data_IF_247641168401
#
_entry.id   IF_247641168401
#
_cell.length_a   1.000
_cell.length_b   1.000
_cell.length_c   1.000
_cell.angle_alpha   90.00
_cell.angle_beta   90.00
_cell.angle_gamma   90.00
#
_symmetry.space_group_name_H-M   'P 1'
#
loop_
_entity.id
_entity.type
_entity.pdbx_description
1 polymer ?
#
# COMPACT_ATOMS: atom_id res chain seq x y z
N UNK A 1 17.43 13.49 -22.93
CA UNK A 1 18.73 14.01 -22.94
C UNK A 1 19.50 13.78 -21.40
N UNK A 2 20.39 12.88 -20.90
CA UNK A 2 20.98 12.95 -20.02
C UNK A 2 22.46 13.15 -20.10
N UNK A 3 23.00 14.52 -20.15
CA UNK A 3 24.45 14.40 -20.46
C UNK A 3 24.94 14.41 -19.52
N UNK A 4 25.96 13.71 -18.97
CA UNK A 4 26.60 13.18 -17.33
C UNK A 4 27.02 14.46 -16.54
N UNK A 5 26.39 14.08 -15.10
CA UNK A 5 27.06 14.97 -14.26
C UNK A 5 27.45 13.21 -13.17
N UNK A 6 28.39 13.80 -13.15
CA UNK A 6 29.90 12.71 -12.92
C UNK A 6 29.71 13.20 -11.11
N UNK A 7 29.23 11.93 -10.12
CA UNK A 7 29.09 11.90 -8.37
C UNK A 7 29.11 12.90 -7.72
N UNK A 8 28.10 12.96 -6.91
CA UNK A 8 28.44 14.43 -5.80
C UNK A 8 26.86 13.49 -5.23
N UNK A 9 26.88 12.39 -3.89
CA UNK A 9 25.96 12.00 -3.25
C UNK A 9 24.88 10.87 -4.14
N UNK A 10 25.12 10.22 -3.26
CA UNK A 10 23.56 9.04 -3.73
C UNK A 10 22.28 9.41 -3.60
N UNK A 11 22.37 11.17 -3.89
CA UNK A 11 20.90 11.40 -4.40
C UNK A 11 20.51 10.84 -5.81
N UNK A 12 19.23 10.08 -5.73
CA UNK A 12 18.65 10.34 -6.85
C UNK A 12 17.72 11.02 -6.65
N UNK A 13 17.96 12.03 -8.02
CA UNK A 13 17.70 13.34 -7.94
C UNK A 13 16.61 13.62 -8.82
N UNK A 14 15.28 13.63 -8.47
CA UNK A 14 13.66 13.78 -9.38
C UNK A 14 13.33 12.19 -9.56
N UNK A 15 12.81 12.26 -10.52
CA UNK A 15 11.65 11.48 -11.12
C UNK A 15 12.32 9.91 -10.58
N UNK A 16 13.78 9.23 -10.57
CA UNK A 16 13.59 8.15 -10.90
C UNK A 16 13.78 7.65 -9.09
N UNK A 17 13.72 8.89 -8.30
CA UNK A 17 13.46 8.48 -6.98
C UNK A 17 11.67 8.47 -6.06
N UNK A 18 11.53 9.08 -6.78
CA UNK A 18 9.71 8.76 -6.88
C UNK A 18 9.21 7.55 -7.50
N UNK A 19 9.78 7.40 -8.51
CA UNK A 19 9.67 5.90 -9.56
C UNK A 19 9.98 5.00 -8.08
N UNK A 20 11.29 5.06 -7.51
CA UNK A 20 11.96 3.97 -6.96
C UNK A 20 10.78 3.93 -4.86
N UNK A 21 10.42 4.93 -4.67
CA UNK A 21 9.42 4.81 -3.90
C UNK A 21 8.23 4.55 -4.46
N UNK A 22 7.16 4.68 -5.36
CA UNK A 22 6.22 4.27 -5.91
C UNK A 22 5.91 2.33 -6.34
N UNK A 23 7.55 2.10 -6.72
CA UNK A 23 7.43 0.91 -6.80
C UNK A 23 7.77 0.26 -5.69
N UNK A 24 8.05 0.59 -4.60
CA UNK A 24 8.45 -0.06 -3.19
C UNK A 24 9.97 -0.75 -3.08
N UNK A 25 10.65 -0.12 -4.81
CA UNK A 25 11.94 -0.89 -4.71
C UNK A 25 12.94 -0.81 -3.33
N UNK A 26 13.75 -1.47 -3.44
CA UNK A 26 14.52 -1.01 -2.11
C UNK A 26 15.95 -0.41 -2.96
N UNK A 27 16.19 0.70 -2.09
CA UNK A 27 17.09 1.72 -2.49
C UNK A 27 18.52 0.64 -2.69
N UNK A 28 19.20 2.17 -3.51
CA UNK A 28 20.89 1.72 -3.47
C UNK A 28 21.78 1.44 -2.52
N UNK A 29 21.45 2.33 -1.73
CA UNK A 29 22.51 2.62 -0.35
C UNK A 29 21.27 2.38 0.92
N UNK A 30 20.75 1.22 0.53
CA UNK A 30 19.50 0.85 2.18
C UNK A 30 20.55 1.49 3.71
N UNK A 31 19.55 2.28 4.65
CA UNK A 31 20.03 2.60 5.70
C UNK A 31 19.53 1.17 6.79
N UNK A 32 20.51 0.80 7.36
CA UNK A 32 19.81 0.06 8.55
C UNK A 32 18.89 0.46 9.75
N UNK A 33 18.09 -0.22 9.92
CA UNK A 33 17.10 0.81 11.09
C UNK A 33 17.05 -0.31 12.41
N UNK A 34 16.99 0.32 13.04
CA UNK A 34 16.95 -0.06 14.49
C UNK A 34 15.23 -0.66 14.41
N UNK A 35 14.95 -2.40 15.26
CA UNK A 35 13.70 -3.24 14.91
C UNK A 35 13.35 -2.68 16.83
N UNK A 36 14.00 -2.31 17.46
CA UNK A 36 13.41 -2.25 19.03
C UNK A 36 13.88 -1.56 19.68
N UNK A 37 13.66 -0.69 20.86
CA UNK A 37 14.18 0.00 21.29
C UNK A 37 15.60 -0.54 22.19
N UNK A 38 16.24 0.18 22.58
CA UNK A 38 17.82 -0.78 23.10
C UNK A 38 18.87 0.27 22.83
N UNK A 39 20.31 0.12 23.13
CA UNK A 39 21.36 0.09 23.62
C UNK A 39 22.54 -0.54 22.07
N UNK A 40 23.19 0.15 21.24
CA UNK A 40 23.64 -0.17 20.13
C UNK A 40 25.08 -0.45 20.57
N UNK A 41 26.19 -1.42 20.71
CA UNK A 41 27.48 -1.77 20.71
C UNK A 41 27.64 -2.62 19.02
N UNK A 42 29.06 -1.66 18.83
CA UNK A 42 30.02 -1.61 17.59
C UNK A 42 30.35 -2.92 17.32
N UNK A 43 30.83 -3.63 17.32
CA UNK A 43 31.40 -5.13 16.56
C UNK A 43 32.18 -5.25 15.63
N UNK A 44 33.33 -5.20 15.30
CA UNK A 44 34.65 -5.66 14.35
C UNK A 44 34.95 -6.67 14.26
N UNK A 45 34.21 -7.75 13.51
CA UNK A 45 34.96 -9.21 13.52
C UNK A 45 35.42 -9.62 12.40
N UNK A 46 36.68 -9.87 12.20
CA UNK A 46 37.43 -10.30 10.39
C UNK A 46 37.18 -8.89 9.70
N UNK A 47 37.13 -7.94 9.78
CA UNK A 47 36.83 -6.93 8.96
C UNK A 47 35.44 -6.81 8.73
N UNK A 48 34.79 -7.08 9.21
CA UNK A 48 33.20 -7.01 9.04
C UNK A 48 32.56 -5.97 10.41
N UNK A 49 32.35 -4.99 10.01
CA UNK A 49 31.58 -4.51 11.16
C UNK A 49 30.09 -4.65 11.46
N UNK A 50 29.83 -4.53 12.54
CA UNK A 50 28.21 -5.10 12.86
C UNK A 50 27.78 -4.33 13.94
N UNK A 51 26.54 -4.25 13.97
CA UNK A 51 25.72 -3.19 15.26
C UNK A 51 25.62 -4.79 16.20
N UNK A 52 25.82 -4.49 17.27
CA UNK A 52 24.89 -5.77 18.27
C UNK A 52 23.88 -4.73 18.92
N UNK A 53 22.26 -4.86 18.83
CA UNK A 53 21.38 -3.99 19.36
C UNK A 53 20.87 -4.83 20.68
N UNK A 54 21.04 -4.01 21.40
CA UNK A 54 20.49 -5.09 22.92
C UNK A 54 19.65 -4.51 23.40
N UNK A 55 18.00 -4.74 23.76
CA UNK A 55 17.12 -4.15 23.72
C UNK A 55 17.16 -4.31 25.26
N UNK A 56 16.37 -3.08 25.74
CA UNK A 56 16.38 -2.41 27.25
C UNK A 56 15.58 -3.04 27.79
N UNK A 57 14.89 -3.67 27.48
CA UNK A 57 13.73 -4.19 28.56
C UNK A 57 13.19 -5.69 28.37
N UNK A 58 13.31 -6.07 26.68
CA UNK A 58 13.72 -7.51 26.63
C UNK A 58 14.38 -8.20 26.09
N UNK A 59 16.29 -7.82 27.09
CA UNK A 59 17.20 -8.32 26.72
C UNK A 59 17.14 -9.03 25.28
N UNK A 60 16.57 -8.93 24.03
CA UNK A 60 16.86 -9.00 23.27
C UNK A 60 17.91 -8.73 22.54
N UNK A 61 18.36 -9.79 21.93
CA UNK A 61 19.94 -9.60 20.87
C UNK A 61 19.84 -9.64 19.50
N UNK A 62 19.69 -8.51 18.95
CA UNK A 62 19.86 -8.38 17.17
C UNK A 62 21.00 -7.88 16.86
N UNK A 63 21.89 -8.90 16.00
CA UNK A 63 22.83 -8.31 14.97
C UNK A 63 22.65 -8.20 13.58
N UNK A 64 23.39 -6.59 13.55
CA UNK A 64 23.18 -6.34 12.28
C UNK A 64 24.54 -5.93 11.09
N UNK A 65 24.93 -6.48 10.48
CA UNK A 65 25.71 -6.23 9.93
C UNK A 65 25.73 -4.90 8.73
N UNK A 66 26.91 -4.41 9.27
CA UNK A 66 27.03 -2.83 8.76
C UNK A 66 28.28 -2.39 7.71
N UNK A 67 28.85 -3.67 7.40
CA UNK A 67 30.16 -3.65 6.50
C UNK A 67 30.91 -2.20 6.51
N UNK A 68 30.71 -1.29 5.50
CA UNK A 68 31.53 -0.41 4.65
C UNK A 68 30.69 0.68 5.10
N UNK A 69 29.26 1.09 5.35
CA UNK A 69 28.16 2.29 5.39
C UNK A 69 28.80 2.95 6.52
N UNK A 70 28.98 4.31 6.31
CA UNK A 70 28.86 5.50 6.94
C UNK A 70 28.21 5.06 8.53
N UNK A 71 28.65 5.18 10.39
CA UNK A 71 27.55 5.27 11.02
C UNK A 71 26.70 6.25 10.88
N UNK A 72 25.36 6.24 11.75
CA UNK A 72 24.89 7.32 12.53
C UNK A 72 24.55 7.42 13.81
N UNK A 73 25.28 6.29 14.49
CA UNK A 73 25.23 6.41 15.67
C UNK A 73 26.89 6.15 16.36
N UNK A 74 27.13 6.19 17.13
CA UNK A 74 28.10 6.22 18.39
C UNK A 74 28.18 4.47 19.25
N UNK A 75 28.94 4.15 19.32
CA UNK A 75 29.26 2.92 20.06
C UNK A 75 28.64 2.99 21.86
N UNK A 76 27.60 2.57 22.77
CA UNK A 76 27.19 2.47 23.53
C UNK A 76 25.65 3.72 23.46
N UNK A 77 25.24 4.02 22.07
CA UNK A 77 24.39 5.23 22.43
C UNK A 77 23.13 4.06 22.21
N UNK A 78 22.18 5.30 23.17
CA UNK A 78 20.32 4.57 22.85
C UNK A 78 19.64 4.68 21.66
N UNK A 79 19.19 3.84 21.35
CA UNK A 79 18.23 4.46 19.92
C UNK A 79 16.85 3.56 20.15
N UNK A 80 15.52 4.18 19.35
CA UNK A 80 14.45 3.89 19.70
C UNK A 80 14.12 3.46 18.21
N UNK A 81 13.24 2.46 17.99
CA UNK A 81 12.53 1.72 17.06
C UNK A 81 12.38 2.26 15.88
N UNK A 82 13.40 1.92 15.20
CA UNK A 82 13.03 2.59 13.47
C UNK A 82 14.22 3.70 13.50
N UNK A 83 14.91 3.93 14.21
CA UNK A 83 16.16 4.72 14.00
C UNK A 83 16.71 4.11 13.15
N UNK A 84 17.43 4.84 11.94
CA UNK A 84 18.96 4.57 11.24
C UNK A 84 19.92 4.20 11.90
N UNK A 85 20.48 3.32 11.53
CA UNK A 85 22.08 3.28 12.59
C UNK A 85 22.63 3.45 11.23
N UNK A 86 23.24 3.51 9.97
CA UNK A 86 23.64 3.69 9.43
C UNK A 86 23.21 5.13 8.35
N UNK A 87 24.43 5.66 7.60
CA UNK A 87 23.90 6.68 6.45
C UNK A 87 22.80 5.29 4.93
N UNK A 88 22.56 6.11 4.19
CA UNK A 88 21.39 5.36 3.47
C UNK A 88 19.86 6.26 3.76
N UNK A 89 19.43 5.40 2.60
CA UNK A 89 17.83 5.45 2.50
C UNK A 89 17.24 4.35 3.23
N UNK A 90 15.93 4.66 4.30
CA UNK A 90 14.58 3.36 4.46
C UNK A 90 14.27 2.92 3.63
N UNK A 91 14.27 1.61 3.66
CA UNK A 91 13.53 0.90 2.88
C UNK A 91 12.51 0.39 3.28
N UNK A 92 10.81 1.14 2.53
CA UNK A 92 9.83 1.16 2.78
C UNK A 92 9.16 0.06 3.38
N UNK A 93 9.51 -1.26 3.06
CA UNK A 93 8.99 -2.58 3.28
C UNK A 93 9.33 -3.08 4.52
N UNK A 94 10.72 -2.76 5.44
CA UNK A 94 11.29 -2.30 6.72
C UNK A 94 10.82 -1.51 7.64
N UNK A 95 10.25 -0.17 6.92
CA UNK A 95 9.20 0.85 7.74
C UNK A 95 8.41 0.06 8.59
N UNK A 96 7.41 -0.93 7.29
CA UNK A 96 5.94 -1.14 7.78
C UNK A 96 6.25 -2.59 8.37
N UNK A 97 7.10 -3.24 8.26
CA UNK A 97 7.54 -4.47 9.23
C UNK A 97 7.91 -3.85 10.66
N UNK A 98 8.37 -3.14 10.92
CA UNK A 98 9.09 -2.09 11.99
C UNK A 98 8.22 -1.26 13.00
N UNK A 99 7.64 -0.12 12.02
CA UNK A 99 7.39 0.90 12.81
C UNK A 99 5.64 0.99 12.25
N UNK A 100 4.81 -0.18 11.36
CA UNK A 100 4.02 0.28 10.79
C UNK A 100 3.05 0.95 9.27
N UNK A 101 1.97 0.90 9.15
CA UNK A 101 1.61 1.35 8.02
C UNK A 101 1.60 2.73 8.55
N UNK A 102 1.15 3.64 9.56
CA UNK A 102 1.21 5.33 9.57
C UNK A 102 2.53 5.45 8.84
N UNK A 103 3.69 4.84 9.90
CA UNK A 103 4.95 5.34 9.38
C UNK A 103 5.43 5.07 8.25
N UNK A 104 4.97 4.15 7.60
CA UNK A 104 5.20 4.32 5.78
C UNK A 104 4.38 5.19 5.12
N UNK A 105 3.23 5.27 5.60
CA UNK A 105 2.23 6.60 4.65
C UNK A 105 3.31 8.02 5.28
N UNK A 106 3.42 8.40 6.21
CA UNK A 106 4.48 9.43 6.70
C UNK A 106 5.65 9.07 5.83
N UNK A 107 6.83 8.46 5.62
CA UNK A 107 7.54 8.39 5.32
C UNK A 107 7.49 8.63 3.72
N UNK A 108 6.70 8.16 3.21
CA UNK A 108 6.09 8.16 1.50
C UNK A 108 6.17 9.40 0.95
N UNK A 109 5.01 10.32 1.70
CA UNK A 109 4.28 11.26 1.62
C UNK A 109 5.81 12.39 1.65
N UNK A 110 6.36 12.53 3.16
CA UNK A 110 7.51 12.89 2.66
C UNK A 110 8.62 13.16 1.71
N UNK A 111 8.82 11.50 2.22
CA UNK A 111 10.30 11.67 0.99
C UNK A 111 9.30 12.08 -0.74
N UNK A 112 8.24 12.19 -0.99
CA UNK A 112 8.28 12.46 -2.26
C UNK A 112 7.98 13.94 -2.62
N UNK A 113 7.63 14.63 -1.66
CA UNK A 113 7.14 15.79 -0.96
C UNK A 113 8.59 16.74 -1.18
N UNK A 114 9.31 16.06 -0.62
CA UNK A 114 10.47 16.44 -0.58
C UNK A 114 11.25 16.57 -1.81
N UNK A 115 11.19 15.45 -3.12
CA UNK A 115 11.66 15.37 -4.08
C UNK A 115 10.87 16.72 -5.10
N UNK A 116 9.60 16.36 -5.18
CA UNK A 116 8.62 17.48 -5.61
C UNK A 116 8.88 19.17 -4.83
N UNK A 117 8.82 19.31 -3.97
CA UNK A 117 9.68 20.81 -3.72
C UNK A 117 11.06 21.10 -4.15
N UNK A 118 12.03 20.33 -3.75
CA UNK A 118 13.19 20.38 -4.82
C UNK A 118 13.16 20.89 -5.65
N UNK A 119 12.12 20.30 -6.66
CA UNK A 119 11.48 21.05 -8.04
C UNK A 119 10.82 21.86 -8.51
N UNK A 120 10.60 22.96 -7.31
CA UNK A 120 9.84 23.64 -7.01
C UNK A 120 8.27 23.52 -7.77
N UNK A 121 7.78 22.08 -7.30
CA UNK A 121 6.72 21.85 -7.70
C UNK A 121 5.67 21.45 -6.42
N UNK A 122 4.79 22.06 -6.40
CA UNK A 122 3.19 22.10 -5.44
C UNK A 122 2.58 21.05 -5.72
N UNK A 123 2.37 20.01 -4.44
CA UNK A 123 1.36 19.20 -4.77
C UNK A 123 0.63 19.06 -3.54
N UNK A 124 -0.85 18.63 -3.73
CA UNK A 124 -1.40 18.74 -1.98
C UNK A 124 -1.12 16.68 -1.40
N UNK A 125 -1.05 16.77 -0.21
CA UNK A 125 -0.01 15.72 0.12
C UNK A 125 -1.74 14.21 -0.24
N UNK A 126 -2.84 15.03 -0.46
CA UNK A 126 -4.02 13.81 -0.34
C UNK A 126 -3.85 13.11 -1.81
N UNK A 127 -3.11 13.77 -2.89
CA UNK A 127 -2.74 13.17 -4.15
C UNK A 127 -1.81 11.89 -3.65
N UNK A 128 -1.14 11.85 -2.94
CA UNK A 128 0.39 10.80 -2.41
C UNK A 128 -0.36 9.80 -1.46
N UNK A 129 -0.99 10.35 -0.56
CA UNK A 129 -1.98 9.62 0.58
C UNK A 129 -3.05 8.65 -0.33
N UNK A 130 -3.42 9.33 -1.44
CA UNK A 130 -4.19 8.18 -2.26
C UNK A 130 -3.42 7.37 -2.93
N UNK A 131 -2.85 7.45 -3.28
CA UNK A 131 -1.06 6.54 -3.79
C UNK A 131 -1.00 5.69 -3.27
N UNK A 132 -0.61 6.33 -2.07
CA UNK A 132 0.38 5.19 -0.94
C UNK A 132 -0.91 3.94 -0.37
N UNK A 133 -2.33 4.81 -0.06
CA UNK A 133 -3.30 3.62 0.11
C UNK A 133 -3.27 2.35 -0.57
N UNK A 134 -3.25 2.76 -1.87
CA UNK A 134 -3.22 1.45 -2.94
C UNK A 134 -2.15 0.54 -2.56
N UNK A 135 -0.85 1.04 -2.51
CA UNK A 135 0.24 0.43 -2.24
C UNK A 135 0.04 -0.64 -0.82
N UNK A 136 -0.56 -0.46 0.09
CA UNK A 136 -1.07 -1.37 1.69
C UNK A 136 -2.33 -2.17 1.47
N UNK A 137 -2.92 -2.27 0.58
CA UNK A 137 -4.07 -2.85 0.21
C UNK A 137 -4.10 -4.30 0.14
N UNK A 138 -3.17 -4.73 0.63
CA UNK A 138 -2.75 -6.54 0.63
C UNK A 138 -2.15 -6.83 2.21
N UNK A 139 -2.65 -7.73 2.71
CA UNK A 139 -2.11 -8.49 3.58
C UNK A 139 -1.69 -9.67 3.57
N UNK A 140 -0.26 -10.21 4.00
CA UNK A 140 0.38 -11.58 3.80
C UNK A 140 -0.20 -12.30 5.08
N UNK A 141 -1.36 -14.09 5.00
CA UNK A 141 -1.66 -14.59 6.11
C UNK A 141 -0.19 -15.17 6.66
N UNK A 142 -0.12 -15.08 7.75
CA UNK A 142 0.87 -15.84 8.89
C UNK A 142 0.55 -17.12 9.40
N UNK A 143 -0.70 -17.25 10.14
CA UNK A 143 -1.66 -18.01 10.66
C UNK A 143 -2.69 -17.96 9.98
N UNK A 144 -3.21 -19.39 9.49
CA UNK A 144 -4.64 -19.21 8.98
C UNK A 144 -5.97 -19.20 9.83
N UNK A 145 -5.45 -19.72 11.37
CA UNK A 145 -6.22 -20.21 12.65
C UNK A 145 -7.23 -21.10 11.97
N UNK A 146 -8.98 -20.58 12.05
CA UNK A 146 -10.22 -21.77 11.58
C UNK A 146 -10.76 -20.84 10.38
N UNK A 147 -9.84 -20.02 9.80
CA UNK A 147 -10.62 -18.87 8.69
C UNK A 147 -10.58 -19.87 7.75
N UNK A 148 -10.87 -19.67 7.19
CA UNK A 148 -11.04 -20.53 4.99
C UNK A 148 -9.41 -19.70 4.14
N UNK A 149 -8.78 -18.75 5.10
CA UNK A 149 -7.77 -18.20 4.54
C UNK A 149 -6.39 -19.12 4.14
N UNK A 150 -5.87 -19.00 3.55
CA UNK A 150 -4.29 -20.07 2.91
C UNK A 150 -3.11 -19.30 3.63
N UNK A 151 -2.64 -20.41 4.36
CA UNK A 151 -1.40 -19.61 4.99
C UNK A 151 -0.06 -19.13 3.60
N UNK A 152 0.28 -18.11 3.78
CA UNK A 152 1.26 -17.27 2.73
C UNK A 152 0.53 -17.13 1.87
N UNK A 153 -0.80 -16.72 1.58
CA UNK A 153 -1.76 -16.30 0.46
C UNK A 153 -1.29 -14.39 0.57
N UNK A 154 -1.87 -14.14 -0.11
CA UNK A 154 -1.83 -12.54 -0.28
C UNK A 154 -3.29 -12.27 -0.69
N UNK A 155 -4.13 -11.67 0.41
CA UNK A 155 -5.47 -11.24 -0.08
C UNK A 155 -5.55 -9.62 0.40
N UNK A 156 -6.90 -9.40 -0.04
CA UNK A 156 -7.06 -7.77 0.20
C UNK A 156 -7.70 -8.16 1.86
N UNK A 157 -7.50 -6.18 2.53
CA UNK A 157 -7.31 -6.35 3.65
C UNK A 157 -9.24 -6.54 4.24
N UNK A 158 -9.74 -6.04 3.40
CA UNK A 158 -10.83 -5.89 3.65
C UNK A 158 -11.59 -7.06 3.54
N UNK A 159 -11.07 -8.34 3.06
CA UNK A 159 -11.84 -9.91 2.44
C UNK A 159 -11.36 -10.48 3.89
N UNK A 160 -9.81 -10.50 4.42
CA UNK A 160 -9.29 -10.80 5.91
C UNK A 160 -9.66 -10.17 7.02
N UNK A 161 -10.24 -9.04 7.18
CA UNK A 161 -11.37 -8.45 7.97
C UNK A 161 -12.57 -9.20 8.16
N UNK A 162 -12.87 -9.03 7.17
CA UNK A 162 -14.58 -9.96 6.65
C UNK A 162 -13.92 -11.60 7.50
N UNK A 163 -13.19 -12.23 6.95
CA UNK A 163 -13.15 -13.65 7.10
C UNK A 163 -12.36 -13.33 8.83
N UNK A 164 -12.16 -12.59 8.91
CA UNK A 164 -11.72 -12.77 11.31
C UNK A 164 -13.06 -12.21 11.70
N UNK A 165 -13.86 -11.29 11.29
CA UNK A 165 -14.85 -10.98 11.67
C UNK A 165 -16.28 -12.39 11.68
N UNK A 166 -15.94 -12.93 10.75
CA UNK A 166 -17.25 -13.96 11.24
C UNK A 166 -16.39 -15.21 11.62
N UNK A 167 -15.15 -15.13 12.35
CA UNK A 167 -14.62 -16.23 13.48
C UNK A 167 -14.98 -15.72 14.79
N UNK A 168 -14.43 -14.29 14.84
CA UNK A 168 -14.87 -13.27 16.17
C UNK A 168 -16.69 -13.18 16.36
N UNK A 169 -17.38 -13.55 15.27
CA UNK A 169 -18.79 -13.31 15.53
C UNK A 169 -19.45 -14.65 16.38
N UNK A 170 -18.69 -15.84 15.88
CA UNK A 170 -18.24 -17.36 16.28
C UNK A 170 -18.11 -17.46 18.24
N UNK A 171 -16.88 -16.84 18.10
CA UNK A 171 -16.09 -17.00 19.12
C UNK A 171 -16.94 -16.45 20.51
N UNK A 172 -18.12 -15.03 20.06
CA UNK A 172 -18.85 -14.39 20.90
C UNK A 172 -20.23 -15.37 21.14
N UNK A 173 -20.34 -15.75 20.08
CA UNK A 173 -21.79 -16.94 20.48
C UNK A 173 -21.17 -17.85 21.34
N UNK A 174 -19.88 -18.22 21.90
CA UNK A 174 -19.70 -19.21 23.23
C UNK A 174 -18.92 -20.31 22.33
N UNK A 175 -18.03 -20.12 21.18
CA UNK A 175 -17.32 -21.63 20.34
C UNK A 175 -15.58 -20.77 20.41
N UNK A 176 -15.47 -20.80 21.65
CA UNK A 176 -14.09 -20.13 22.48
C UNK A 176 -12.87 -21.28 22.03
N UNK A 177 -12.91 -22.51 21.02
CA UNK A 177 -11.59 -22.54 20.87
C UNK A 177 -11.23 -22.03 19.45
N UNK A 178 -12.18 -21.18 18.82
CA UNK A 178 -11.82 -21.11 17.22
C UNK A 178 -11.06 -19.70 17.41
N UNK A 179 -9.61 -19.56 16.55
CA UNK A 179 -8.74 -18.85 16.63
C UNK A 179 -8.67 -17.75 14.78
N UNK A 180 -8.62 -16.30 15.35
CA UNK A 180 -8.87 -15.71 13.90
C UNK A 180 -7.43 -15.81 13.30
N UNK A 181 -7.26 -15.23 12.11
CA UNK A 181 -6.24 -15.41 10.77
C UNK A 181 -5.45 -14.81 11.35
N UNK A 182 -3.79 -14.78 11.23
CA UNK A 182 -3.23 -13.20 11.87
C UNK A 182 -2.30 -13.48 10.61
N UNK A 183 -1.96 -11.83 10.65
CA UNK A 183 -1.56 -11.25 9.18
C UNK A 183 -0.97 -10.29 9.04
N UNK A 184 0.43 -10.20 8.86
CA UNK A 184 1.22 -9.08 8.34
C UNK A 184 0.75 -7.73 7.25
N UNK A 185 0.62 -6.89 7.43
CA UNK A 185 0.50 -5.68 5.82
C UNK A 185 1.72 -5.85 4.97
N UNK A 186 1.83 -5.90 3.65
CA UNK A 186 2.67 -5.65 2.54
C UNK A 186 2.61 -4.41 2.13
N UNK A 187 3.75 -4.01 1.91
CA UNK A 187 3.84 -2.76 0.80
C UNK A 187 4.30 -3.34 -0.45
N UNK A 188 3.08 -3.14 -1.74
CA UNK A 188 3.56 -3.39 -2.85
C UNK A 188 3.54 -2.29 -3.85
N UNK A 189 4.87 -2.33 -4.52
CA UNK A 189 4.63 -1.44 -5.80
C UNK A 189 3.49 -1.25 -6.32
N UNK A 190 2.98 0.32 -6.94
CA UNK A 190 2.08 0.38 -7.77
C UNK A 190 1.90 -0.43 -9.12
N UNK A 191 3.16 -0.76 -9.99
CA UNK A 191 2.71 -1.84 -10.54
C UNK A 191 2.29 -3.10 -10.00
N UNK A 192 2.93 -3.42 -8.87
CA UNK A 192 2.27 -5.06 -8.91
C UNK A 192 0.94 -4.88 -8.19
N UNK A 193 0.73 -3.91 -7.56
CA UNK A 193 -0.47 -3.45 -6.64
C UNK A 193 -1.83 -3.48 -7.80
N UNK A 194 -1.52 -2.85 -9.07
CA UNK A 194 -2.26 -2.87 -10.07
C UNK A 194 -2.53 -4.14 -11.04
N UNK A 195 -1.46 -5.04 -11.24
CA UNK A 195 -1.69 -6.30 -11.41
C UNK A 195 -2.38 -7.35 -10.51
N UNK A 196 -2.75 -6.92 -9.20
CA UNK A 196 -2.99 -7.77 -7.75
C UNK A 196 -4.87 -7.74 -8.06
N UNK A 197 -5.47 -7.02 -8.99
CA UNK A 197 -6.68 -6.51 -9.17
C UNK A 197 -7.56 -7.54 -9.60
N UNK A 198 -9.11 -7.94 -8.55
CA UNK A 198 -10.16 -8.87 -8.88
C UNK A 198 -10.78 -9.28 -10.20
N UNK A 199 -10.57 -8.26 -10.70
CA UNK A 199 -11.33 -7.92 -12.53
C UNK A 199 -10.31 -8.49 -13.06
N UNK A 200 -11.40 -9.92 -14.12
CA UNK A 200 -10.45 -10.54 -14.75
C UNK A 200 -10.01 -9.89 -16.32
N UNK A 201 -11.49 -9.15 -16.27
CA UNK A 201 -11.22 -7.86 -17.37
C UNK A 201 -10.10 -6.86 -17.26
N UNK A 202 -10.26 -6.22 -16.02
CA UNK A 202 -8.66 -4.90 -15.90
C UNK A 202 -7.76 -5.80 -16.10
N UNK A 203 -7.69 -6.97 -15.48
CA UNK A 203 -6.16 -7.96 -15.40
C UNK A 203 -5.90 -8.20 -16.62
N UNK A 204 -6.62 -8.87 -17.83
CA UNK A 204 -6.06 -9.20 -18.84
C UNK A 204 -5.74 -7.89 -20.00
N UNK A 205 -6.39 -6.67 -19.52
CA UNK A 205 -5.78 -5.85 -19.97
C UNK A 205 -4.31 -5.10 -20.04
N UNK A 206 -3.77 -5.47 -19.13
CA UNK A 206 -2.84 -5.08 -18.36
C UNK A 206 -1.68 -6.27 -18.41
N UNK A 207 -2.35 -7.77 -18.17
CA UNK A 207 -1.61 -9.00 -18.46
C UNK A 207 -1.67 -9.72 -19.48
N UNK A 208 -0.65 -10.80 -19.92
CA UNK A 208 -0.93 -11.61 -21.31
C UNK A 208 -2.43 -12.25 -20.46
N UNK A 209 -3.21 -11.62 -21.85
CA UNK A 209 -4.51 -11.88 -21.50
C UNK A 209 -5.28 -13.54 -22.20
N UNK A 210 -4.28 -14.77 -22.55
CA UNK A 210 -4.48 -16.02 -22.38
C UNK A 210 -4.26 -16.71 -21.20
N UNK A 211 -3.09 -16.18 -20.47
CA UNK A 211 -3.06 -16.71 -18.84
C UNK A 211 -4.67 -16.61 -18.64
N UNK A 212 -4.81 -15.14 -18.31
CA UNK A 212 -5.96 -14.57 -17.08
C UNK A 212 -7.32 -15.24 -17.68
N UNK A 213 -7.52 -15.07 -18.62
CA UNK A 213 -8.95 -15.55 -19.44
C UNK A 213 -8.93 -16.87 -19.02
N UNK A 214 -8.08 -18.02 -19.44
CA UNK A 214 -8.15 -19.38 -18.90
C UNK A 214 -8.13 -19.81 -18.09
N UNK A 215 -7.31 -19.28 -17.02
CA UNK A 215 -7.23 -18.87 -15.30
C UNK A 215 -9.24 -18.89 -14.81
N UNK A 216 -9.47 -17.57 -15.17
CA UNK A 216 -10.86 -16.97 -14.66
C UNK A 216 -12.19 -18.20 -15.54
N UNK A 217 -12.17 -18.67 -16.61
CA UNK A 217 -13.00 -19.84 -16.88
C UNK A 217 -12.65 -20.94 -16.81
N UNK A 218 -11.49 -21.65 -15.94
CA UNK A 218 -11.35 -22.78 -14.72
C UNK A 218 -11.90 -22.71 -13.90
N UNK A 219 -11.99 -21.42 -12.69
CA UNK A 219 -12.44 -21.62 -11.78
C UNK A 219 -13.73 -20.88 -11.68
N UNK A 220 -14.43 -20.42 -12.93
CA UNK A 220 -15.82 -19.84 -13.18
C UNK A 220 -15.65 -18.45 -12.79
N UNK A 221 -14.49 -17.66 -12.87
CA UNK A 221 -15.31 -16.41 -12.20
C UNK A 221 -16.18 -15.71 -12.78
N UNK A 222 -16.42 -15.12 -11.97
CA UNK A 222 -17.44 -13.02 -12.26
C UNK A 222 -17.10 -12.29 -12.36
N UNK A 223 -17.32 -11.31 -13.45
CA UNK A 223 -16.56 -9.89 -13.19
C UNK A 223 -18.11 -8.92 -12.62
N UNK A 224 -17.75 -8.39 -11.08
CA UNK A 224 -18.72 -7.69 -10.92
C UNK A 224 -19.26 -6.09 -11.47
N UNK A 225 -17.91 -5.61 -12.43
CA UNK A 225 -17.66 -4.57 -13.11
C UNK A 225 -17.36 -3.47 -11.90
N UNK A 226 -17.18 -3.34 -11.33
CA UNK A 226 -16.71 -2.02 -10.06
C UNK A 226 -15.83 -1.28 -10.79
N UNK A 227 -15.12 -1.33 -11.29
CA UNK A 227 -13.83 -0.18 -11.73
C UNK A 227 -14.26 0.42 -13.14
N UNK A 228 -13.12 1.41 -13.32
CA UNK A 228 -13.60 2.16 -14.60
C UNK A 228 -13.20 1.61 -15.89
N UNK A 229 -11.88 0.75 -15.28
CA UNK A 229 -12.03 -0.12 -16.21
C UNK A 229 -12.53 -1.23 -17.51
N UNK A 230 -13.08 -1.88 -16.48
CA UNK A 230 -14.20 -2.91 -17.30
C UNK A 230 -15.17 -2.27 -17.90
N UNK A 231 -15.99 -1.14 -16.70
CA UNK A 231 -17.06 -0.01 -17.30
C UNK A 231 -16.56 -0.24 -18.96
N UNK A 232 -15.57 0.60 -18.93
CA UNK A 232 -15.32 1.37 -20.66
C UNK A 232 -14.93 -0.05 -21.82
N UNK A 233 -14.50 -1.03 -21.09
CA UNK A 233 -13.95 -2.10 -21.65
C UNK A 233 -15.36 -2.54 -22.62
N UNK A 234 -16.31 -2.60 -21.67
CA UNK A 234 -17.72 -3.42 -22.15
C UNK A 234 -18.75 -2.21 -22.83
N UNK A 235 -18.34 -0.78 -22.51
CA UNK A 235 -18.71 0.28 -23.31
C UNK A 235 -20.12 0.52 -22.77
N UNK A 236 -20.33 0.02 -20.83
CA UNK A 236 -21.36 0.82 -19.66
C UNK A 236 -20.28 2.22 -19.26
N UNK A 237 -21.67 2.84 -18.86
CA UNK A 237 -21.44 3.66 -17.97
C UNK A 237 -20.61 3.56 -16.43
N UNK A 238 -19.06 4.17 -16.64
CA UNK A 238 -18.33 4.12 -15.69
C UNK A 238 -18.70 4.41 -14.24
N UNK A 239 -18.93 3.50 -12.76
CA UNK A 239 -19.63 3.69 -11.79
C UNK A 239 -18.54 5.31 -11.13
N UNK A 240 -18.29 5.95 -11.34
CA UNK A 240 -17.95 7.98 -10.83
C UNK A 240 -18.59 8.73 -11.70
N UNK A 241 -18.81 9.89 -10.91
CA UNK A 241 -19.85 10.89 -11.54
C UNK A 241 -21.23 10.79 -11.27
N UNK A 242 -21.39 11.38 -12.52
CA UNK A 242 -23.20 10.93 -12.20
C UNK A 242 -23.60 9.40 -13.21
N UNK A 243 -22.44 8.92 -13.95
CA UNK A 243 -22.70 7.04 -13.85
C UNK A 243 -22.82 6.45 -12.12
N UNK A 244 -22.43 6.83 -11.26
CA UNK A 244 -23.05 6.49 -9.90
C UNK A 244 -24.15 5.51 -9.43
N UNK A 245 -24.43 4.71 -9.21
CA UNK A 245 -25.91 4.20 -8.96
C UNK A 245 -26.69 5.21 -8.46
N UNK A 246 -26.81 6.05 -7.01
CA UNK A 246 -27.27 6.93 -6.76
C UNK A 246 -28.42 7.97 -7.46
N UNK A 247 -27.53 8.22 -8.62
CA UNK A 247 -27.65 9.25 -9.64
C UNK A 247 -28.33 8.87 -10.63
N UNK A 248 -28.25 7.34 -11.03
CA UNK A 248 -29.19 7.02 -12.15
C UNK A 248 -30.64 6.46 -12.02
N UNK A 249 -31.32 6.27 -10.63
CA UNK A 249 -32.67 6.16 -10.55
C UNK A 249 -33.10 7.39 -9.31
N UNK A 250 -32.77 8.26 -9.90
CA UNK A 250 -33.20 9.88 -9.40
C UNK A 250 -34.99 9.81 -9.65
N UNK A 251 -35.74 9.44 -8.23
CA UNK A 251 -37.20 10.04 -9.43
C UNK A 251 -37.20 11.25 -8.99
N UNK A 252 -37.97 12.31 -10.16
CA UNK A 252 -38.02 13.69 -10.01
C UNK A 252 -39.35 13.60 -9.80
N UNK A 253 -39.83 14.45 -8.92
CA UNK A 253 -41.31 14.66 -7.99
C UNK A 253 -41.36 16.16 -8.62
N UNK A 254 -41.86 16.23 -9.78
CA UNK A 254 -42.35 17.43 -10.29
C UNK A 254 -43.55 18.54 -9.12
N UNK A 255 -43.34 19.65 -8.32
CA UNK A 255 -43.51 20.31 -8.11
C UNK A 255 -44.13 21.86 -8.34
N UNK A 256 -44.94 21.69 -9.94
CA UNK A 256 -45.86 22.88 -10.38
C UNK A 256 -47.10 22.28 -10.26
N UNK A 257 -48.04 23.24 -10.15
CA UNK A 257 -48.96 23.57 -11.10
C UNK A 257 -49.20 22.74 -12.56
N UNK A 258 -49.64 21.99 -13.07
CA UNK A 258 -50.15 21.75 -13.99
C UNK A 258 -50.40 23.26 -14.40
N UNK A 259 -49.68 23.81 -15.76
CA UNK A 259 -50.46 24.86 -16.45
C UNK A 259 -52.13 24.24 -16.74
N UNK A 260 -52.68 24.20 -16.14
CA UNK A 260 -53.96 24.02 -16.55
C UNK A 260 -54.67 25.07 -17.36
N UNK A 261 -54.99 25.37 -18.60
CA UNK A 261 -56.31 26.46 -18.83
C UNK A 261 -54.96 27.71 -19.52
N UNK A 262 -54.49 27.37 -21.18
CA UNK A 262 -54.35 28.52 -21.68
C UNK A 262 -54.92 28.32 -23.30
N UNK A 263 -56.18 27.41 -23.03
CA UNK A 263 -56.01 26.82 -24.59
C UNK A 263 -57.81 27.57 -25.21
N UNK A 264 -58.58 28.24 -24.40
CA UNK A 264 -59.99 29.22 -24.18
C UNK A 264 -59.49 30.60 -25.17
N UNK A 265 -58.66 31.25 -25.85
CA UNK A 265 -59.16 32.03 -26.01
C UNK A 265 -58.17 32.27 -27.50
N UNK A 266 -58.43 31.54 -28.65
CA UNK A 266 -58.61 31.53 -30.24
C UNK A 266 -59.75 31.20 -30.60
N UNK A 267 -60.40 31.19 -30.26
CA UNK A 267 -61.68 31.12 -31.63
C UNK A 267 -62.49 32.86 -31.52
N UNK A 268 -62.11 33.32 -32.99
CA UNK A 268 -62.57 34.25 -33.08
C UNK A 268 -62.36 34.51 -34.35
#
# INVERSE_FOLDING_TARGET
>A
FHTGGVAGGDITQGLPRVEEIFEARRPKTPAIIAEFDGVVTVENVKNIRSFVLTGSETGEVKVYPAYSLPLKVEEGATVYKGQALTEGLKVPADIVRIEGLDAVYDYIVREIQRVYKLQAVDINDKHVEVIARQMTRKIKVEDSGDTKLLLGALIEINEFNLENEIIAKRVAAGELSLREAVGSPVLLGITKAALSTDSFLSAASFQETTKVLTEAAIKGKEDPLLGLKENVIIGKLIPAGTGMPMYKDLKVEYKGTLFEELDTEYQS
#
